data_IF_113015786843
#
_entry.id   IF_113015786843
#
_cell.length_a   1.000
_cell.length_b   1.000
_cell.length_c   1.000
_cell.angle_alpha   90.00
_cell.angle_beta   90.00
_cell.angle_gamma   90.00
#
_symmetry.space_group_name_H-M   'P 1'
#
loop_
_entity.id
_entity.type
_entity.pdbx_description
1 polymer ?
#
# COMPACT_ATOMS: atom_id res chain seq x y z
N UNK A 1 -75.22 -7.68 9.98
CA UNK A 1 -74.62 -6.18 10.69
C UNK A 1 -73.11 -6.87 10.73
N UNK A 2 -72.14 -6.15 9.63
CA UNK A 2 -71.19 -4.98 9.71
C UNK A 2 -71.27 -4.26 11.24
N UNK A 3 -69.57 -4.15 10.78
CA UNK A 3 -68.47 -3.45 9.98
C UNK A 3 -67.19 -3.73 10.99
N UNK A 4 -65.80 -4.07 9.67
CA UNK A 4 -65.08 -2.88 9.74
C UNK A 4 -64.17 -2.31 10.89
N UNK A 5 -63.15 -2.74 10.81
CA UNK A 5 -61.61 -1.97 10.68
C UNK A 5 -60.59 -2.82 11.02
N UNK A 6 -60.11 -2.72 9.95
CA UNK A 6 -58.65 -2.65 9.54
C UNK A 6 -58.06 -1.87 10.33
N UNK A 7 -56.85 -1.79 10.82
CA UNK A 7 -55.46 -0.70 11.17
C UNK A 7 -54.57 -1.67 10.95
N UNK A 8 -53.61 -1.15 9.47
CA UNK A 8 -52.73 -1.02 9.30
C UNK A 8 -51.32 -1.09 10.37
N UNK A 9 -50.55 -2.22 10.78
CA UNK A 9 -49.44 -2.10 11.43
C UNK A 9 -48.13 -1.56 10.19
N UNK A 10 -48.02 0.05 10.03
CA UNK A 10 -46.77 0.51 9.38
C UNK A 10 -45.50 -0.46 9.78
N UNK A 11 -45.17 -0.79 8.63
CA UNK A 11 -43.66 -1.46 8.75
C UNK A 11 -42.84 0.08 8.45
N UNK A 12 -42.35 0.78 9.48
CA UNK A 12 -41.21 1.29 9.74
C UNK A 12 -40.03 0.52 8.63
N UNK A 13 -40.08 0.64 7.32
CA UNK A 13 -38.55 0.31 6.71
C UNK A 13 -37.52 1.59 7.30
N UNK A 14 -36.97 1.62 8.34
CA UNK A 14 -36.08 2.98 8.51
C UNK A 14 -35.14 1.97 7.22
N UNK A 15 -35.04 3.32 6.39
CA UNK A 15 -33.83 3.29 5.51
C UNK A 15 -32.60 4.03 5.76
N UNK A 16 -31.95 3.01 6.71
CA UNK A 16 -30.49 4.14 7.20
C UNK A 16 -29.44 3.59 5.78
N UNK A 17 -29.95 5.15 4.92
CA UNK A 17 -29.01 5.33 4.25
C UNK A 17 -28.01 5.59 4.54
N UNK A 18 -27.08 4.38 4.33
CA UNK A 18 -25.57 4.56 4.36
C UNK A 18 -24.84 5.68 4.26
N UNK A 19 -23.94 6.26 4.45
CA UNK A 19 -23.01 7.38 4.80
C UNK A 19 -22.46 7.44 2.91
N UNK A 20 -22.52 7.87 1.98
CA UNK A 20 -22.24 8.22 0.56
C UNK A 20 -20.19 7.97 1.42
N UNK A 21 -19.66 7.39 1.00
CA UNK A 21 -18.07 7.44 0.95
C UNK A 21 -17.78 8.35 0.41
N UNK A 22 -16.55 8.94 1.44
CA UNK A 22 -15.72 10.43 1.34
C UNK A 22 -14.79 10.01 0.17
N UNK A 23 -13.97 10.91 -0.37
CA UNK A 23 -12.67 10.56 -1.95
C UNK A 23 -11.79 9.68 -1.35
N UNK A 24 -11.30 9.88 -0.12
CA UNK A 24 -10.35 8.76 0.45
C UNK A 24 -10.56 7.51 0.62
N UNK A 25 -11.89 7.08 1.29
CA UNK A 25 -12.39 5.92 1.63
C UNK A 25 -12.42 5.25 -0.57
N UNK A 26 -13.21 5.80 -1.53
CA UNK A 26 -13.30 5.58 -2.43
C UNK A 26 -11.68 5.69 -2.92
N UNK A 27 -10.89 6.03 -3.29
CA UNK A 27 -9.50 5.86 -3.78
C UNK A 27 -9.01 4.69 -2.96
N UNK A 28 -8.87 4.23 -1.86
CA UNK A 28 -8.25 3.34 -0.75
C UNK A 28 -8.93 1.83 -1.67
N UNK A 29 -10.59 1.69 -1.71
CA UNK A 29 -11.35 0.96 -2.53
C UNK A 29 -10.99 0.25 -3.67
N UNK A 30 -10.76 1.79 -4.54
CA UNK A 30 -9.85 1.25 -6.02
C UNK A 30 -8.52 0.57 -6.28
N UNK A 31 -7.83 1.12 -4.92
CA UNK A 31 -6.24 0.65 -4.80
C UNK A 31 -6.25 -0.46 -4.29
N UNK A 32 -7.14 -1.40 -3.32
CA UNK A 32 -7.63 -2.62 -3.36
C UNK A 32 -7.92 -3.45 -4.31
N UNK A 33 -8.89 -3.28 -5.16
CA UNK A 33 -9.23 -3.34 -6.39
C UNK A 33 -8.17 -3.73 -7.42
N UNK A 34 -7.67 -2.92 -7.43
CA UNK A 34 -6.42 -3.06 -8.58
C UNK A 34 -5.36 -3.52 -8.06
N UNK A 35 -5.12 -3.73 -6.57
CA UNK A 35 -4.06 -4.19 -6.10
C UNK A 35 -4.36 -5.64 -5.72
N UNK A 36 -5.50 -6.24 -5.73
CA UNK A 36 -6.15 -7.39 -5.97
C UNK A 36 -5.85 -8.13 -7.80
N UNK A 37 -6.29 -7.37 -8.67
CA UNK A 37 -5.91 -7.77 -10.09
C UNK A 37 -4.47 -7.83 -10.35
N UNK A 38 -3.88 -7.42 -9.64
CA UNK A 38 -2.47 -7.24 -10.22
C UNK A 38 -1.80 -8.87 -9.23
N UNK A 39 -2.16 -8.63 -7.96
CA UNK A 39 -2.17 -9.75 -7.35
C UNK A 39 -1.77 -11.73 -8.68
N UNK A 40 -3.40 -11.35 -8.62
CA UNK A 40 -3.70 -12.19 -9.89
C UNK A 40 -2.72 -12.41 -11.35
N UNK A 41 -2.29 -11.26 -11.86
CA UNK A 41 -1.46 -10.99 -12.81
C UNK A 41 -0.13 -11.62 -12.34
N UNK A 42 0.40 -11.00 -11.01
CA UNK A 42 1.74 -11.20 -10.82
C UNK A 42 2.19 -13.14 -10.60
N UNK A 43 0.98 -13.88 -9.63
CA UNK A 43 1.01 -14.78 -9.48
C UNK A 43 0.69 -15.95 -10.69
N UNK A 44 0.26 -15.16 -12.30
CA UNK A 44 -0.02 -16.47 -13.41
C UNK A 44 1.75 -15.67 -14.11
N UNK A 45 2.66 -14.69 -13.85
CA UNK A 45 3.59 -14.72 -13.97
C UNK A 45 4.75 -14.96 -13.52
N UNK A 46 4.49 -16.07 -12.24
CA UNK A 46 5.32 -16.57 -11.17
C UNK A 46 6.13 -15.88 -10.62
N UNK A 47 5.74 -14.47 -10.42
CA UNK A 47 5.80 -13.44 -9.46
C UNK A 47 5.05 -13.39 -8.06
N UNK A 48 5.98 -12.84 -6.66
CA UNK A 48 5.52 -13.13 -5.79
C UNK A 48 4.44 -11.85 -5.52
N UNK A 49 3.16 -11.67 -4.84
CA UNK A 49 2.23 -11.20 -5.03
C UNK A 49 1.81 -10.35 -3.46
N UNK A 50 0.65 -9.82 -3.13
CA UNK A 50 0.63 -9.39 -1.80
C UNK A 50 0.17 -10.41 -0.51
N UNK A 51 0.82 -10.19 0.64
CA UNK A 51 0.02 -11.12 1.48
C UNK A 51 -1.62 -10.80 2.08
N UNK A 52 -1.92 -9.76 1.68
CA UNK A 52 -3.23 -9.12 1.96
C UNK A 52 -4.07 -9.24 0.49
N UNK A 53 -3.82 -9.72 -0.44
CA UNK A 53 -4.29 -9.58 -1.63
C UNK A 53 -5.88 -10.86 -1.49
N UNK A 54 -6.92 -10.54 -2.38
CA UNK A 54 -7.77 -11.42 -2.07
C UNK A 54 -8.04 -11.51 -3.58
N UNK A 55 -9.36 -12.52 -3.86
CA UNK A 55 -9.33 -13.03 -4.51
C UNK A 55 -10.32 -12.05 -5.81
N UNK A 56 -9.89 -12.27 -7.32
CA UNK A 56 -10.13 -10.96 -8.30
C UNK A 56 -10.95 -11.49 -8.92
N UNK A 57 -12.51 -11.62 -8.57
CA UNK A 57 -13.39 -11.79 -9.90
C UNK A 57 -13.87 -10.92 -11.01
N UNK A 58 -13.98 -11.04 -11.74
CA UNK A 58 -14.31 -10.31 -12.85
C UNK A 58 -14.79 -11.25 -14.19
N UNK A 59 -15.88 -10.70 -15.07
CA UNK A 59 -16.49 -11.31 -16.19
C UNK A 59 -15.99 -11.03 -17.61
N UNK A 60 -15.34 -9.75 -17.49
CA UNK A 60 -14.19 -9.04 -18.40
C UNK A 60 -13.36 -9.76 -18.73
N UNK A 61 -12.42 -9.43 -20.10
CA UNK A 61 -11.28 -9.86 -20.14
C UNK A 61 -10.00 -8.87 -19.46
N UNK A 62 -9.11 -9.57 -18.86
CA UNK A 62 -7.78 -9.05 -18.17
C UNK A 62 -7.60 -7.89 -18.93
N UNK A 63 -7.18 -7.90 -19.76
CA UNK A 63 -7.05 -6.61 -20.84
C UNK A 63 -7.44 -5.52 -20.49
N UNK A 64 -9.07 -5.56 -20.26
CA UNK A 64 -10.19 -4.38 -19.88
C UNK A 64 -10.40 -4.17 -18.52
N UNK A 65 -9.95 -5.23 -17.72
CA UNK A 65 -9.86 -4.83 -16.04
C UNK A 65 -8.38 -4.26 -15.59
N UNK A 66 -7.54 -4.19 -16.61
CA UNK A 66 -6.80 -3.94 -16.32
C UNK A 66 -6.44 -2.24 -16.82
N UNK A 67 -7.58 -1.56 -17.92
CA UNK A 67 -7.75 -0.36 -17.82
C UNK A 67 -8.54 -0.18 -16.95
N UNK A 68 -9.48 -0.80 -17.18
CA UNK A 68 -10.96 -0.12 -16.33
C UNK A 68 -10.16 -0.03 -14.91
N UNK A 69 -9.54 -0.46 -13.89
CA UNK A 69 -9.21 -0.36 -12.35
C UNK A 69 -8.12 0.75 -12.44
N UNK A 70 -7.49 0.52 -13.27
CA UNK A 70 -6.29 1.71 -13.46
C UNK A 70 -6.89 2.73 -13.60
N UNK A 71 -7.84 3.02 -14.25
CA UNK A 71 -8.40 4.59 -14.82
C UNK A 71 -8.79 4.92 -13.70
N UNK A 72 -9.97 4.00 -13.23
CA UNK A 72 -10.29 4.32 -11.63
C UNK A 72 -10.21 4.86 -10.76
N UNK A 73 -9.01 3.94 -10.90
CA UNK A 73 -7.94 3.99 -8.79
C UNK A 73 -7.29 5.85 -9.90
N UNK A 74 -6.68 5.89 -11.48
CA UNK A 74 -5.88 7.21 -11.47
C UNK A 74 -6.73 8.38 -11.03
N UNK A 75 -8.19 8.36 -11.75
CA UNK A 75 -8.84 9.66 -11.55
C UNK A 75 -9.49 9.99 -10.27
N UNK A 76 -9.41 9.24 -9.19
CA UNK A 76 -9.27 9.51 -8.05
C UNK A 76 -8.25 9.90 -6.97
N UNK A 77 -7.17 9.30 -7.65
CA UNK A 77 -5.79 10.14 -6.76
C UNK A 77 -5.32 11.28 -7.73
N UNK A 78 -5.47 11.23 -8.75
CA UNK A 78 -5.03 12.69 -10.06
C UNK A 78 -5.45 13.77 -9.47
N UNK A 79 -5.48 14.78 -8.39
CA UNK A 79 -5.39 16.07 -8.00
C UNK A 79 -4.57 16.81 -8.64
N UNK A 80 -3.36 16.65 -9.46
CA UNK A 80 -2.41 17.31 -9.97
C UNK A 80 -0.77 17.99 -9.15
N UNK A 81 -0.23 17.44 -9.72
CA UNK A 81 0.87 18.79 -10.08
C UNK A 81 2.10 18.22 -11.10
N UNK A 82 1.23 17.65 -12.23
CA UNK A 82 2.62 17.07 -13.28
C UNK A 82 3.03 18.75 -14.09
N UNK A 83 4.59 18.69 -14.53
CA UNK A 83 5.14 19.82 -15.06
C UNK A 83 4.51 20.00 -16.55
N UNK A 84 4.04 21.82 -16.92
CA UNK A 84 3.76 21.82 -17.46
C UNK A 84 3.90 21.02 -18.95
N UNK A 85 5.00 20.58 -19.27
CA UNK A 85 5.44 19.70 -19.94
C UNK A 85 4.48 18.62 -20.67
N UNK A 86 4.17 18.21 -19.50
CA UNK A 86 3.39 16.79 -19.58
C UNK A 86 1.85 16.60 -19.67
N UNK A 87 1.88 15.82 -20.50
CA UNK A 87 0.13 15.34 -20.94
C UNK A 87 -0.32 14.78 -19.88
N UNK A 88 -1.08 15.40 -19.11
CA UNK A 88 -1.44 14.26 -17.61
C UNK A 88 -3.02 13.79 -17.70
N UNK A 89 -3.46 14.48 -19.00
CA UNK A 89 -4.81 13.62 -19.42
C UNK A 89 -4.81 12.27 -20.11
N UNK A 90 -3.67 12.68 -20.65
CA UNK A 90 -2.70 11.08 -21.59
C UNK A 90 -2.20 10.03 -20.87
N UNK A 91 -1.44 10.66 -19.81
CA UNK A 91 -1.16 9.47 -18.57
C UNK A 91 -1.95 8.27 -18.49
N UNK A 92 -3.16 8.67 -18.34
CA UNK A 92 -4.10 7.52 -17.61
C UNK A 92 -4.65 5.98 -19.03
N UNK A 93 -4.36 6.55 -20.15
CA UNK A 93 -4.65 6.05 -21.11
C UNK A 93 -3.15 5.34 -21.97
N UNK A 94 -2.18 6.34 -21.86
CA UNK A 94 -1.34 5.43 -22.62
C UNK A 94 -0.58 4.56 -21.28
N UNK A 95 -0.22 4.69 -19.70
CA UNK A 95 0.16 3.57 -18.99
C UNK A 95 -0.72 2.61 -18.80
N UNK A 96 -1.99 2.50 -18.98
CA UNK A 96 -3.17 1.78 -19.00
C UNK A 96 -3.05 0.93 -20.51
N UNK A 97 -2.25 1.23 -21.23
CA UNK A 97 -2.26 0.29 -23.22
C UNK A 97 -0.81 -0.50 -22.50
N UNK A 98 0.07 0.50 -22.21
CA UNK A 98 1.46 0.12 -21.38
C UNK A 98 1.14 -1.46 -20.68
N UNK A 99 -0.05 -0.99 -19.37
CA UNK A 99 0.27 -2.51 -18.48
C UNK A 99 -0.47 -3.19 -19.37
N UNK A 100 -1.32 -3.27 -20.34
CA UNK A 100 -2.26 -4.46 -21.40
C UNK A 100 -0.66 -4.97 -22.11
N UNK A 101 0.14 -3.90 -22.60
CA UNK A 101 0.87 -4.66 -23.17
C UNK A 101 2.31 -5.67 -22.41
N UNK A 102 2.86 -5.07 -21.10
CA UNK A 102 3.14 -6.00 -20.38
C UNK A 102 2.54 -7.00 -19.95
N UNK A 103 1.52 -7.14 -19.89
CA UNK A 103 0.60 -8.46 -19.97
C UNK A 103 0.48 -9.34 -20.86
N UNK A 104 0.23 -9.01 -22.05
CA UNK A 104 0.63 -9.50 -23.55
C UNK A 104 1.39 -10.13 -23.75
N UNK A 105 3.14 -9.51 -23.58
CA UNK A 105 4.28 -9.82 -24.06
C UNK A 105 5.17 -10.53 -22.69
N UNK A 106 4.64 -10.70 -22.33
CA UNK A 106 5.21 -11.41 -20.47
C UNK A 106 6.37 -10.65 -19.67
N UNK A 107 6.06 -8.73 -20.24
CA UNK A 107 6.37 -8.54 -19.09
C UNK A 107 6.34 -8.37 -17.90
N UNK A 108 5.74 -8.81 -16.85
CA UNK A 108 5.97 -9.14 -15.57
C UNK A 108 6.50 -10.50 -15.26
N UNK A 109 6.78 -11.21 -16.29
CA UNK A 109 7.61 -12.44 -16.35
C UNK A 109 9.24 -12.08 -16.17
N UNK A 110 9.59 -10.41 -17.37
CA UNK A 110 10.64 -10.13 -17.47
C UNK A 110 10.58 -8.72 -17.86
N UNK A 111 10.99 -7.94 -16.64
CA UNK A 111 10.30 -6.73 -16.51
C UNK A 111 11.64 -5.56 -17.26
N UNK A 112 12.95 -6.22 -16.75
CA UNK A 112 14.20 -5.53 -17.74
C UNK A 112 13.63 -5.87 -19.03
N UNK A 113 13.31 -7.13 -19.81
CA UNK A 113 13.72 -7.08 -21.37
C UNK A 113 12.26 -6.61 -21.48
N UNK A 114 11.35 -6.22 -21.14
CA UNK A 114 10.09 -5.47 -21.66
C UNK A 114 10.57 -3.73 -21.29
N UNK A 115 10.83 -3.43 -20.24
CA UNK A 115 11.23 -2.31 -20.09
C UNK A 115 12.44 -1.82 -21.20
N UNK A 116 13.40 -2.43 -22.00
CA UNK A 116 14.50 -2.24 -22.92
C UNK A 116 13.69 -2.22 -24.52
N UNK A 117 12.54 -2.62 -24.43
CA UNK A 117 12.15 -2.51 -25.15
C UNK A 117 11.26 -1.23 -26.00
N UNK A 118 10.84 -0.78 -24.71
CA UNK A 118 10.06 0.24 -24.92
C UNK A 118 10.73 1.55 -25.79
N UNK A 119 9.82 2.40 -26.31
CA UNK A 119 10.59 3.70 -27.02
C UNK A 119 10.94 4.71 -25.62
N UNK A 120 11.33 5.80 -26.33
CA UNK A 120 11.34 7.10 -25.09
C UNK A 120 10.02 7.69 -24.50
N UNK A 121 9.35 7.74 -25.48
CA UNK A 121 7.90 8.18 -25.27
C UNK A 121 7.75 7.50 -23.88
N UNK A 122 7.21 6.52 -24.16
CA UNK A 122 6.93 5.45 -23.61
C UNK A 122 7.66 5.33 -22.07
N UNK A 123 8.92 5.34 -22.07
CA UNK A 123 9.46 5.42 -20.69
C UNK A 123 9.60 6.69 -19.91
N UNK A 124 9.35 7.61 -20.93
CA UNK A 124 8.70 9.03 -20.28
C UNK A 124 7.13 8.73 -19.31
N UNK A 125 6.28 8.02 -20.33
CA UNK A 125 5.03 7.84 -19.38
C UNK A 125 5.30 6.84 -18.30
N UNK A 126 6.00 6.17 -18.56
CA UNK A 126 6.51 5.15 -17.39
C UNK A 126 6.86 6.36 -15.85
N UNK A 127 7.99 6.76 -16.51
CA UNK A 127 8.80 8.11 -15.44
C UNK A 127 7.64 8.94 -15.00
N UNK A 128 6.66 9.78 -15.68
CA UNK A 128 5.88 10.58 -15.19
C UNK A 128 4.86 10.24 -14.18
N UNK A 129 4.48 8.97 -14.52
CA UNK A 129 2.88 7.90 -13.72
C UNK A 129 3.80 7.66 -12.49
N UNK A 130 5.41 7.41 -12.54
CA UNK A 130 5.55 7.17 -11.21
C UNK A 130 6.36 8.58 -10.53
N UNK A 131 6.38 9.52 -11.08
CA UNK A 131 6.25 10.50 -10.59
C UNK A 131 8.31 10.91 -10.25
N UNK A 132 8.96 10.05 -10.88
CA UNK A 132 10.68 10.48 -10.94
C UNK A 132 10.97 11.39 -11.90
N UNK A 133 11.90 11.88 -11.07
CA UNK A 133 12.56 13.31 -11.40
C UNK A 133 13.22 12.86 -12.64
N UNK A 134 14.15 12.05 -12.12
CA UNK A 134 15.39 11.69 -13.13
C UNK A 134 14.95 10.41 -14.24
N UNK A 135 15.54 10.60 -15.16
CA UNK A 135 15.31 9.51 -16.54
C UNK A 135 16.05 8.14 -15.89
N UNK A 136 14.94 7.12 -16.18
CA UNK A 136 15.10 5.82 -15.88
C UNK A 136 16.15 5.40 -16.73
N UNK A 137 16.81 4.76 -15.70
CA UNK A 137 18.28 4.22 -16.46
C UNK A 137 18.19 2.44 -16.19
N UNK A 138 17.81 1.94 -17.16
CA UNK A 138 16.88 0.33 -17.09
C UNK A 138 18.04 -0.36 -16.60
N UNK A 139 19.41 -0.40 -16.91
CA UNK A 139 20.89 -1.07 -17.03
C UNK A 139 20.82 -1.32 -15.36
N UNK A 140 20.89 0.19 -14.68
CA UNK A 140 20.93 0.30 -13.39
C UNK A 140 19.81 -0.41 -12.19
N UNK A 141 19.16 -0.46 -12.81
CA UNK A 141 17.64 -1.03 -12.05
C UNK A 141 17.68 -2.53 -11.50
N UNK A 142 17.64 -2.55 -10.20
CA UNK A 142 17.26 -3.87 -9.48
C UNK A 142 16.11 -4.51 -10.16
N UNK A 143 15.96 -5.70 -9.36
CA UNK A 143 14.54 -6.62 -10.37
C UNK A 143 13.43 -6.06 -9.86
N UNK A 144 13.47 -5.87 -8.64
CA UNK A 144 12.29 -5.07 -7.59
C UNK A 144 11.81 -4.05 -8.38
N UNK A 145 12.94 -2.98 -8.62
CA UNK A 145 12.98 -1.31 -9.15
C UNK A 145 12.41 -1.36 -10.57
N UNK A 146 12.58 -2.65 -11.44
CA UNK A 146 12.05 -2.54 -13.07
C UNK A 146 10.52 -3.34 -12.92
N UNK A 147 10.66 -4.13 -11.83
CA UNK A 147 8.63 -4.51 -11.76
C UNK A 147 8.04 -4.06 -11.40
N UNK A 148 8.36 -2.74 -10.85
CA UNK A 148 7.64 -2.16 -9.71
C UNK A 148 7.30 -0.70 -10.23
N UNK A 149 7.93 -0.42 -11.35
CA UNK A 149 7.82 -0.03 -12.87
C UNK A 149 6.70 -0.08 -13.80
N UNK A 150 6.31 -0.88 -13.78
CA UNK A 150 5.55 -1.58 -14.64
C UNK A 150 4.06 -1.93 -13.84
N UNK A 151 4.02 -1.59 -12.82
CA UNK A 151 3.19 -2.36 -12.09
C UNK A 151 2.25 -0.86 -11.21
N UNK A 152 0.80 -0.42 -10.98
CA UNK A 152 0.14 0.62 -10.16
C UNK A 152 0.85 0.61 -8.86
N UNK A 153 0.88 1.88 -8.10
CA UNK A 153 1.47 2.17 -6.80
C UNK A 153 1.13 1.55 -5.97
N UNK A 154 -0.60 1.01 -5.72
CA UNK A 154 -1.14 -0.02 -4.86
C UNK A 154 -0.79 -1.29 -5.02
N UNK A 155 -0.26 -1.73 -5.82
CA UNK A 155 0.22 -3.39 -6.60
C UNK A 155 1.86 -3.57 -6.34
N UNK A 156 2.53 -2.24 -6.15
CA UNK A 156 4.14 -2.07 -6.16
C UNK A 156 4.49 -3.24 -4.90
N UNK A 157 5.32 -3.95 -5.03
CA UNK A 157 5.72 -4.81 -4.20
C UNK A 157 7.17 -5.19 -3.56
N UNK A 158 7.93 -5.04 -2.47
CA UNK A 158 8.97 -4.81 -1.74
C UNK A 158 9.63 -6.64 -2.02
N UNK A 159 10.11 -6.78 -3.21
CA UNK A 159 10.36 -8.31 -3.44
C UNK A 159 11.66 -8.98 -2.78
N UNK A 160 12.87 -7.46 -2.61
CA UNK A 160 14.12 -8.35 -1.96
C UNK A 160 13.61 -8.79 -0.19
N UNK A 161 12.46 -8.02 0.81
CA UNK A 161 12.01 -8.37 1.69
C UNK A 161 12.82 -7.31 2.44
N UNK A 162 13.09 -5.75 1.87
CA UNK A 162 14.35 -5.14 3.15
C UNK A 162 13.21 -4.07 3.73
N UNK A 163 12.05 -3.92 3.60
CA UNK A 163 11.13 -3.16 4.31
C UNK A 163 11.08 -1.59 3.40
N UNK A 164 11.51 -1.68 2.26
CA UNK A 164 11.44 -0.54 1.26
C UNK A 164 11.05 -0.74 -0.48
N UNK A 165 10.07 0.00 -0.50
CA UNK A 165 9.75 -0.79 -1.57
C UNK A 165 10.33 0.48 -2.55
N UNK A 166 10.99 -0.54 -3.82
CA UNK A 166 12.16 0.37 -5.42
C UNK A 166 11.50 0.68 -5.88
N UNK A 167 11.21 1.83 -6.42
CA UNK A 167 10.49 2.07 -7.80
C UNK A 167 11.68 3.21 -8.80
N UNK A 168 12.06 2.35 -10.07
CA UNK A 168 13.33 3.45 -9.95
C UNK A 168 14.25 2.97 -9.23
N UNK A 169 14.60 4.44 -9.34
CA UNK A 169 15.66 4.66 -8.36
C UNK A 169 15.21 4.58 -6.84
N UNK A 170 13.77 5.43 -6.74
CA UNK A 170 13.48 5.52 -5.97
C UNK A 170 12.88 4.67 -4.50
N UNK A 171 13.56 5.23 -3.67
CA UNK A 171 12.64 3.96 -2.26
C UNK A 171 11.55 4.14 -1.31
N UNK A 172 10.59 3.63 -1.31
CA UNK A 172 9.97 4.46 -0.35
C UNK A 172 9.14 3.24 0.60
N UNK A 173 9.06 3.99 1.91
CA UNK A 173 8.91 3.90 3.03
C UNK A 173 7.07 3.60 2.64
N UNK A 174 6.28 2.62 3.23
CA UNK A 174 5.07 1.95 2.75
C UNK A 174 4.60 1.21 3.90
N UNK A 175 3.63 1.16 4.21
CA UNK A 175 2.57 0.61 6.01
C UNK A 175 1.45 0.98 5.69
N UNK A 176 0.18 -0.47 5.45
CA UNK A 176 0.72 -1.69 5.35
C UNK A 176 1.66 -1.67 3.55
N UNK A 177 2.33 -3.16 3.51
CA UNK A 177 3.41 -3.43 2.10
C UNK A 177 2.29 -4.84 1.88
N UNK A 178 3.26 -5.32 1.08
CA UNK A 178 2.70 -6.77 -0.02
C UNK A 178 3.37 -7.92 1.10
N UNK A 179 3.48 -7.23 2.28
CA UNK A 179 3.95 -8.54 3.09
C UNK A 179 3.28 -8.25 4.46
N UNK A 180 2.52 -7.27 4.57
CA UNK A 180 1.34 -6.95 5.87
C UNK A 180 0.20 -7.89 5.81
N UNK A 181 -0.02 -9.03 6.77
CA UNK A 181 -1.12 -10.26 6.89
C UNK A 181 -2.54 -9.30 6.44
N UNK A 182 -3.37 -9.75 5.95
CA UNK A 182 -4.76 -9.74 5.96
C UNK A 182 -5.12 -8.90 7.14
N UNK A 183 -5.14 -9.78 8.36
CA UNK A 183 -5.50 -8.92 9.41
C UNK A 183 -5.11 -7.98 10.28
N UNK A 184 -3.94 -7.77 9.52
CA UNK A 184 -3.02 -6.42 10.11
C UNK A 184 -3.83 -4.94 9.19
N UNK A 185 -3.48 -5.55 7.88
CA UNK A 185 -4.03 -4.56 6.57
C UNK A 185 -5.70 -4.31 7.06
N UNK A 186 -6.61 -4.94 7.34
CA UNK A 186 -7.52 -4.54 8.04
C UNK A 186 -8.11 -3.66 9.23
N UNK A 187 -7.21 -3.98 10.57
CA UNK A 187 -6.75 -3.49 11.56
C UNK A 187 -6.29 -2.07 11.30
N UNK A 188 -5.35 -1.90 10.71
CA UNK A 188 -4.95 -0.80 10.06
C UNK A 188 -5.40 0.21 9.26
N UNK A 189 -6.88 -0.28 8.67
CA UNK A 189 -7.34 0.35 7.75
C UNK A 189 -8.61 1.14 8.61
N UNK A 190 -9.20 0.52 9.36
CA UNK A 190 -10.01 0.95 10.90
C UNK A 190 -9.10 1.79 11.50
N UNK A 191 -8.39 1.90 11.90
CA UNK A 191 -7.66 2.09 13.27
C UNK A 191 -6.90 3.77 11.96
N UNK A 192 -7.22 4.19 10.96
CA UNK A 192 -6.98 4.88 9.75
C UNK A 192 -7.91 5.63 9.52
N UNK A 193 -9.21 5.05 9.04
CA UNK A 193 -10.23 5.32 8.41
C UNK A 193 -10.79 7.00 8.18
N UNK A 194 -10.45 7.94 9.52
CA UNK A 194 -10.39 9.42 9.47
C UNK A 194 -8.73 9.84 9.67
N UNK A 195 -8.46 9.63 9.33
CA UNK A 195 -7.31 10.21 9.77
C UNK A 195 -6.24 11.06 8.71
N UNK A 196 -5.78 12.29 8.61
CA UNK A 196 -5.09 12.96 7.93
C UNK A 196 -3.77 12.30 7.23
N UNK A 197 -3.76 12.56 5.94
CA UNK A 197 -2.67 11.79 5.09
C UNK A 197 -1.31 11.71 5.60
N UNK A 198 -1.19 13.07 6.72
CA UNK A 198 0.55 13.61 6.64
C UNK A 198 0.27 12.73 7.89
N UNK A 199 -0.55 12.87 8.69
CA UNK A 199 -0.13 11.87 10.21
C UNK A 199 -0.45 10.64 10.01
N UNK A 200 -0.63 9.97 8.95
CA UNK A 200 -0.87 8.83 8.60
C UNK A 200 0.57 8.41 7.85
N UNK A 201 1.11 9.26 7.39
CA UNK A 201 2.30 8.76 7.12
C UNK A 201 3.47 8.84 8.38
N UNK A 202 3.07 9.58 9.23
CA UNK A 202 4.46 8.95 10.47
C UNK A 202 4.01 8.07 11.18
N UNK A 203 2.81 7.50 11.39
CA UNK A 203 2.65 6.17 11.40
C UNK A 203 3.30 4.90 10.74
N UNK A 204 3.04 5.01 9.78
CA UNK A 204 3.81 4.37 8.85
C UNK A 204 5.47 3.87 8.70
N UNK A 205 5.90 5.39 8.90
CA UNK A 205 7.57 4.89 9.39
C UNK A 205 7.29 4.53 10.51
N UNK A 206 6.89 4.59 11.40
CA UNK A 206 6.71 3.90 12.88
C UNK A 206 6.44 2.67 12.95
N UNK A 207 5.32 1.89 12.23
CA UNK A 207 5.28 0.51 11.81
C UNK A 207 6.68 0.48 11.29
N UNK A 208 7.26 0.70 10.32
CA UNK A 208 8.52 0.67 9.75
C UNK A 208 9.92 0.43 10.69
N UNK A 209 9.82 0.77 11.39
CA UNK A 209 11.26 1.16 12.42
C UNK A 209 11.91 -0.04 12.65
N UNK A 210 11.05 -0.88 13.17
CA UNK A 210 11.91 -2.43 13.58
C UNK A 210 12.49 -2.93 12.16
N UNK A 211 11.89 -2.79 10.91
CA UNK A 211 13.15 -3.38 10.20
C UNK A 211 14.12 -2.80 9.80
N UNK A 212 13.74 -1.09 9.29
CA UNK A 212 14.77 -0.12 8.97
C UNK A 212 15.78 -0.21 9.69
N UNK A 213 15.84 -0.11 11.53
CA UNK A 213 17.03 -0.46 12.72
C UNK A 213 17.04 -1.37 12.91
N UNK A 214 16.66 -2.62 12.59
CA UNK A 214 17.34 -4.10 13.15
C UNK A 214 18.61 -4.54 12.66
N UNK A 215 19.19 -3.87 11.83
CA UNK A 215 20.48 -4.78 10.80
C UNK A 215 21.39 -3.45 11.34
N UNK A 216 21.03 -2.20 11.81
CA UNK A 216 22.39 -1.42 12.45
C UNK A 216 22.86 -1.87 13.43
N UNK A 217 24.06 -1.84 13.67
CA UNK A 217 24.92 -2.51 14.90
C UNK A 217 25.85 -1.63 15.84
N UNK A 218 25.16 -1.61 16.87
CA UNK A 218 26.07 -0.64 17.93
C UNK A 218 26.92 -0.99 18.52
N UNK A 219 27.89 -0.34 19.49
CA UNK A 219 28.81 -0.55 20.42
C UNK A 219 27.95 -0.47 22.17
N UNK A 220 28.19 -1.14 23.08
CA UNK A 220 28.32 -1.13 24.59
C UNK A 220 28.05 0.34 25.11
N UNK A 221 28.15 0.80 24.26
CA UNK A 221 27.97 2.74 24.17
C UNK A 221 27.09 3.17 23.47
N UNK A 222 25.99 2.43 22.92
CA UNK A 222 24.80 3.23 21.64
C UNK A 222 25.65 3.35 20.62
N UNK A 223 26.71 3.70 20.46
CA UNK A 223 27.55 4.18 18.82
C UNK A 223 27.49 3.16 17.79
N UNK A 224 27.45 3.86 16.60
CA UNK A 224 27.60 2.83 15.47
C UNK A 224 28.78 2.51 15.02
N UNK A 225 28.86 1.35 14.88
CA UNK A 225 29.83 0.03 14.42
C UNK A 225 30.21 0.00 12.87
N UNK A 226 28.64 -0.79 12.51
CA UNK A 226 28.50 -1.18 11.47
C UNK A 226 27.24 -1.25 11.04
N UNK A 227 26.46 -1.71 9.58
CA UNK A 227 24.99 -2.03 9.12
C UNK A 227 25.44 -3.37 8.87
N UNK A 228 24.10 -4.40 8.81
CA UNK A 228 24.27 -5.48 7.58
C UNK A 228 23.44 -5.08 6.30
N UNK A 229 23.80 -4.99 5.21
CA UNK A 229 22.88 -5.07 4.02
C UNK A 229 22.34 -5.83 3.49
N UNK A 230 20.92 -5.46 3.01
CA UNK A 230 19.75 -6.53 2.13
C UNK A 230 20.55 -7.30 1.25
N UNK A 231 20.22 -8.77 1.52
CA UNK A 231 21.12 -10.03 0.57
C UNK A 231 22.29 -10.54 1.11
N UNK A 232 22.93 -9.67 2.75
CA UNK A 232 24.05 -10.51 3.19
C UNK A 232 22.99 -12.04 4.07
N UNK A 233 24.33 -12.47 4.33
CA UNK A 233 23.66 -13.79 5.33
C UNK A 233 23.22 -13.78 6.36
N UNK A 234 23.35 -12.49 7.15
CA UNK A 234 22.92 -12.24 9.07
C UNK A 234 21.84 -11.12 8.53
N UNK A 235 21.35 -10.53 6.98
CA UNK A 235 20.41 -9.81 7.48
C UNK A 235 18.97 -10.35 7.68
N UNK A 236 18.45 -9.50 8.48
CA UNK A 236 16.74 -9.82 9.48
C UNK A 236 16.12 -8.61 9.14
N UNK A 237 14.55 -9.14 8.51
CA UNK A 237 13.57 -8.63 9.18
C UNK A 237 12.62 -9.21 9.76
N UNK A 238 12.59 -8.30 11.00
CA UNK A 238 11.86 -8.65 12.42
C UNK A 238 10.44 -8.81 11.66
N UNK A 239 9.83 -8.06 10.65
CA UNK A 239 8.62 -8.42 10.40
C UNK A 239 8.22 -9.56 9.44
N UNK A 240 9.37 -10.44 9.23
CA UNK A 240 9.18 -11.75 8.68
C UNK A 240 9.17 -12.75 9.55
N UNK A 241 9.61 -12.56 10.82
CA UNK A 241 9.27 -13.51 11.93
C UNK A 241 7.97 -14.10 12.40
N UNK A 242 7.84 -15.08 12.62
CA UNK A 242 6.35 -15.76 12.45
C UNK A 242 5.63 -15.28 14.22
N UNK A 243 6.79 -15.02 15.32
CA UNK A 243 6.45 -14.96 16.46
C UNK A 243 7.24 -13.18 16.41
N UNK A 244 6.58 -12.15 15.40
CA UNK A 244 6.58 -10.94 15.14
C UNK A 244 5.36 -10.72 15.82
N UNK A 245 4.96 -9.40 16.73
CA UNK A 245 3.31 -9.07 16.99
C UNK A 245 2.95 -7.52 16.85
N UNK A 246 2.12 -7.32 15.86
CA UNK A 246 2.08 -5.89 15.73
C UNK A 246 1.21 -5.43 17.08
N UNK A 247 0.58 -6.74 18.02
CA UNK A 247 0.25 -6.03 19.21
C UNK A 247 0.64 -5.65 20.68
N UNK A 248 1.89 -6.38 19.90
CA UNK A 248 2.78 -5.68 21.52
C UNK A 248 3.67 -5.07 20.69
N UNK A 249 4.02 -4.62 19.34
CA UNK A 249 4.24 -3.66 19.05
C UNK A 249 3.83 -2.37 19.50
N UNK A 250 2.56 -2.67 19.38
CA UNK A 250 1.06 -1.38 19.40
C UNK A 250 1.19 -1.69 21.49
N UNK A 251 1.38 -2.36 21.79
CA UNK A 251 1.76 -1.86 23.38
C UNK A 251 2.92 -1.89 23.79
N UNK A 252 3.87 -1.58 23.35
CA UNK A 252 5.48 -0.85 23.31
C UNK A 252 4.88 0.18 23.44
N UNK A 253 4.69 0.50 22.16
CA UNK A 253 4.39 2.01 22.27
C UNK A 253 3.59 2.63 23.36
N UNK A 254 2.44 2.17 23.58
CA UNK A 254 2.00 2.77 24.57
C UNK A 254 2.60 2.83 26.07
N UNK A 255 3.38 2.09 26.11
CA UNK A 255 4.41 2.10 27.65
C UNK A 255 4.86 2.85 27.27
N UNK A 256 5.56 2.96 25.76
CA UNK A 256 7.16 4.18 25.66
C UNK A 256 5.70 5.91 26.29
N UNK A 257 4.74 5.75 25.44
CA UNK A 257 4.07 7.26 25.63
C UNK A 257 4.08 7.47 27.15
N UNK A 258 3.55 6.17 27.99
CA UNK A 258 2.64 6.49 29.25
C UNK A 258 4.37 6.65 29.91
N UNK A 259 5.37 6.25 30.25
CA UNK A 259 6.52 6.30 30.39
C UNK A 259 6.97 7.81 30.19
N UNK A 260 6.98 8.27 29.13
CA UNK A 260 7.40 9.77 27.98
C UNK A 260 6.36 10.68 28.90
N UNK A 261 4.82 10.55 28.94
CA UNK A 261 3.83 11.57 28.71
C UNK A 261 4.21 12.72 29.85
N UNK A 262 5.13 13.23 30.35
CA UNK A 262 5.54 13.92 31.10
C UNK A 262 6.55 14.69 30.34
N UNK A 263 7.33 14.39 29.13
CA UNK A 263 7.95 14.54 28.24
C UNK A 263 7.86 15.58 26.68
N UNK A 264 6.52 14.22 26.67
CA UNK A 264 5.57 14.75 25.27
C UNK A 264 4.52 15.46 25.32
N UNK A 265 4.60 16.35 24.14
CA UNK A 265 2.90 17.46 24.44
C UNK A 265 1.95 16.59 24.70
N UNK A 266 0.97 17.88 25.87
CA UNK A 266 -0.13 16.54 25.97
C UNK A 266 -1.16 16.13 24.78
N UNK A 267 -0.92 17.01 23.54
CA UNK A 267 -1.87 16.85 22.42
C UNK A 267 -1.39 15.83 21.90
N UNK A 268 -0.08 15.92 21.83
CA UNK A 268 0.72 14.49 20.71
C UNK A 268 0.98 13.22 21.82
N UNK A 269 0.61 13.80 22.90
CA UNK A 269 0.63 12.39 23.70
C UNK A 269 -0.54 11.32 24.06
N UNK A 270 -1.72 12.38 24.05
CA UNK A 270 -3.06 11.82 23.82
C UNK A 270 -3.66 11.80 22.43
N UNK A 271 -3.39 12.09 21.20
CA UNK A 271 -3.38 11.18 20.01
C UNK A 271 -2.52 9.95 20.00
N UNK A 272 -1.27 10.00 20.00
CA UNK A 272 -0.57 8.84 19.57
C UNK A 272 -0.96 7.37 20.37
N UNK A 273 -1.62 7.73 21.66
CA UNK A 273 -2.18 7.01 22.54
C UNK A 273 -3.03 6.24 21.70
N UNK A 274 -3.82 7.31 21.86
CA UNK A 274 -5.13 6.68 21.29
C UNK A 274 -5.32 5.77 19.63
N UNK A 275 -4.24 6.45 19.22
CA UNK A 275 -3.76 5.42 18.02
C UNK A 275 -3.48 4.14 18.15
N UNK A 276 -2.48 4.05 19.71
CA UNK A 276 -1.98 2.11 19.26
C UNK A 276 -3.18 1.91 20.24
N UNK A 277 -3.80 2.69 20.97
CA UNK A 277 -4.53 2.10 21.64
C UNK A 277 -6.03 1.39 21.11
N UNK A 278 -6.47 2.11 19.60
CA UNK A 278 -7.43 1.75 18.85
C UNK A 278 -6.42 0.64 17.93
N UNK A 279 -5.49 0.70 17.04
CA UNK A 279 -4.99 -0.01 16.32
C UNK A 279 -4.74 -1.30 17.05
N UNK A 280 -4.08 -1.54 18.09
CA UNK A 280 -3.89 -2.56 19.22
C UNK A 280 -5.48 -3.30 19.46
N UNK A 281 -6.73 -2.80 19.89
CA UNK A 281 -8.17 -3.07 20.00
C UNK A 281 -8.39 -4.10 18.90
N UNK A 282 -8.18 -2.99 17.46
CA UNK A 282 -8.68 -4.12 16.12
C UNK A 282 -7.43 -4.68 15.18
N UNK A 283 -6.67 -5.23 16.20
CA UNK A 283 -5.74 -6.23 16.05
C UNK A 283 -6.10 -7.19 16.10
N UNK A 284 -6.43 -7.17 17.73
CA UNK A 284 -7.86 -7.95 18.27
C UNK A 284 -8.45 -8.48 18.03
N UNK A 285 -9.31 -7.67 17.86
CA UNK A 285 -10.94 -8.31 16.94
C UNK A 285 -10.71 -9.10 15.31
N UNK A 286 -9.50 -8.37 14.64
CA UNK A 286 -9.22 -9.40 13.46
C UNK A 286 -8.36 -10.85 13.76
N UNK A 287 -7.85 -10.89 14.77
CA UNK A 287 -7.12 -12.26 15.31
C UNK A 287 -5.75 -12.01 14.88
N UNK A 288 -4.97 -10.91 14.41
CA UNK A 288 -3.79 -10.47 14.24
C UNK A 288 -2.93 -10.47 15.80
N UNK A 289 -1.40 -11.04 15.53
CA UNK A 289 -0.77 -10.96 16.51
C UNK A 289 0.02 -9.65 16.50
#
# INVERSE_FOLDING_TARGET
MQTSALRDFAMRIETQTSPTPTRQQKQDAAGEQLQNLFNEILTAAGRPGYASAEAYESENSIQDDIREDWNDWFSLTNAGNYPDEVDAQALPRDYGDLLVRTYNEGGFADPHGFLKNLTADELATVQHVNRLVDPIDIDSLTPEAALNLLIPRPAQIDLNYDGLTQVGEAYMIRFPDSRTPEAVVNAWNEATADMDPREKIFYELQMKLPTLLANIHVDDQGRYVSHTEPGDPNWVNPQADSNYSFTDLSQQMIDYLDYFQHQIPKDRYEQQRAFYTQFKQSLQEHGAR
#
